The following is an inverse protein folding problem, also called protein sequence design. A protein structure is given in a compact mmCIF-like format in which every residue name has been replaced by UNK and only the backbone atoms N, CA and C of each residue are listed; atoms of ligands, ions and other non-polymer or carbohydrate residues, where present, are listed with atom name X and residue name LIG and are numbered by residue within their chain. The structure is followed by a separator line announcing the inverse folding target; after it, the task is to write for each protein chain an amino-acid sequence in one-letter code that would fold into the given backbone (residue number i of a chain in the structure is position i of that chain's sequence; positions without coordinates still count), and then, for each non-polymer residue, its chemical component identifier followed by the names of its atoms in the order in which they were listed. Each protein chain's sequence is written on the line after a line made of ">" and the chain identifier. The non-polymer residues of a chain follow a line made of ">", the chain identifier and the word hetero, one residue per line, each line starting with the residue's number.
data_IF_967175133285
#
_entry.id   IF_967175133285
#
_cell.length_a   1.000
_cell.length_b   1.000
_cell.length_c   1.000
_cell.angle_alpha   90.00
_cell.angle_beta   90.00
_cell.angle_gamma   90.00
#
_symmetry.space_group_name_H-M   'P 1'
#
loop_
_entity.id
_entity.type
_entity.pdbx_description
1 polymer ?
#
# COMPACT_ATOMS: atom_id res chain seq x y z
N UNK A 1 10.50 12.38 2.80
CA UNK A 1 9.76 13.49 1.72
C UNK A 1 10.73 13.51 0.47
N UNK A 2 10.23 13.44 -0.74
CA UNK A 2 11.36 13.54 -1.63
C UNK A 2 11.81 14.98 -2.11
N UNK A 3 13.01 15.03 -2.03
CA UNK A 3 14.12 16.20 -2.12
C UNK A 3 13.58 17.41 -3.41
N UNK A 4 13.74 18.92 -3.09
CA UNK A 4 13.13 19.50 -4.06
C UNK A 4 14.23 20.45 -4.33
N UNK A 5 14.26 20.56 -5.75
CA UNK A 5 15.17 21.10 -6.80
C UNK A 5 14.39 23.11 -6.43
N UNK A 6 15.94 23.38 -6.61
CA UNK A 6 15.29 24.72 -6.11
C UNK A 6 16.61 25.45 -6.97
N UNK A 7 17.05 24.86 -8.15
CA UNK A 7 18.25 25.79 -8.80
C UNK A 7 18.46 26.01 -10.00
N UNK A 8 18.78 26.81 -10.86
CA UNK A 8 19.10 27.69 -12.15
C UNK A 8 18.20 26.23 -13.01
N UNK A 9 17.34 26.84 -13.92
CA UNK A 9 16.33 25.97 -14.73
C UNK A 9 17.26 25.96 -16.02
N UNK A 10 19.18 25.31 -15.83
CA UNK A 10 19.82 24.77 -16.81
C UNK A 10 19.65 23.15 -17.04
N UNK A 11 19.82 22.50 -17.86
CA UNK A 11 19.90 21.03 -18.11
C UNK A 11 21.22 20.23 -16.66
N UNK A 12 22.41 21.35 -16.93
CA UNK A 12 23.16 20.64 -15.81
C UNK A 12 22.75 20.49 -14.72
N UNK A 13 22.61 21.35 -14.24
CA UNK A 13 22.06 21.95 -12.42
C UNK A 13 20.98 20.91 -12.39
N UNK A 14 19.89 20.64 -12.58
CA UNK A 14 18.67 19.29 -12.67
C UNK A 14 19.49 17.99 -12.86
N UNK A 15 20.69 17.98 -13.85
CA UNK A 15 21.08 16.67 -13.59
C UNK A 15 21.90 16.31 -12.40
N UNK A 16 22.57 17.50 -12.05
CA UNK A 16 23.55 17.78 -10.71
C UNK A 16 22.64 17.42 -9.30
N UNK A 17 21.50 17.71 -9.35
CA UNK A 17 20.63 17.61 -7.83
C UNK A 17 19.91 16.09 -8.17
N UNK A 18 19.53 15.84 -9.04
CA UNK A 18 18.83 14.08 -9.39
C UNK A 18 20.36 13.24 -9.15
N UNK A 19 21.71 13.34 -9.51
CA UNK A 19 22.78 12.64 -9.00
C UNK A 19 23.12 12.46 -7.71
N UNK A 20 22.73 13.95 -6.55
CA UNK A 20 23.33 14.20 -5.21
C UNK A 20 21.96 13.88 -4.54
N UNK A 21 21.14 14.93 -5.00
CA UNK A 21 20.23 15.14 -3.20
C UNK A 21 19.23 13.32 -3.74
N UNK A 22 18.70 13.83 -5.05
CA UNK A 22 17.75 12.50 -5.38
C UNK A 22 18.20 11.11 -5.21
N UNK A 23 19.59 10.93 -5.91
CA UNK A 23 20.28 9.29 -5.75
C UNK A 23 20.37 9.10 -4.04
N UNK A 24 20.98 10.18 -3.47
CA UNK A 24 21.09 9.99 -1.71
C UNK A 24 19.53 9.45 -0.91
N UNK A 25 18.92 10.05 -1.63
CA UNK A 25 17.51 9.93 -1.22
C UNK A 25 16.94 8.24 -1.50
N UNK A 26 17.61 7.85 -2.58
CA UNK A 26 17.09 6.53 -3.14
C UNK A 26 17.69 5.27 -2.54
N UNK A 27 19.19 5.86 -2.45
CA UNK A 27 20.68 5.32 -2.27
C UNK A 27 19.85 4.58 -0.07
N UNK A 28 18.96 5.86 0.52
CA UNK A 28 18.92 5.73 1.73
C UNK A 28 17.07 4.97 1.80
N UNK A 29 15.96 5.18 0.56
CA UNK A 29 15.15 4.46 1.24
C UNK A 29 14.70 3.32 0.75
N UNK A 30 15.10 2.85 -0.53
CA UNK A 30 15.47 1.65 -1.39
C UNK A 30 16.02 0.39 -0.47
N UNK A 31 17.01 0.66 0.35
CA UNK A 31 17.55 -0.61 0.78
C UNK A 31 16.73 -0.81 2.17
N UNK A 32 15.82 0.02 2.77
CA UNK A 32 15.17 -0.20 3.71
C UNK A 32 13.51 -0.58 3.09
N UNK A 33 12.87 -0.68 2.20
CA UNK A 33 12.12 -1.70 1.65
C UNK A 33 12.72 -2.92 1.47
N UNK A 34 13.72 -3.19 0.96
CA UNK A 34 14.15 -4.46 0.45
C UNK A 34 14.27 -5.51 1.56
N UNK A 35 15.08 -4.82 2.64
CA UNK A 35 15.17 -5.28 4.38
C UNK A 35 13.81 -5.71 4.44
N UNK A 36 12.98 -4.99 4.29
CA UNK A 36 11.21 -5.19 5.06
C UNK A 36 10.77 -6.51 4.12
N UNK A 37 10.79 -5.97 2.64
CA UNK A 37 10.81 -6.98 1.82
C UNK A 37 10.83 -8.92 1.98
N UNK A 38 12.52 -8.20 1.96
CA UNK A 38 12.93 -9.80 2.49
C UNK A 38 12.50 -10.49 3.81
N UNK A 39 12.04 -9.56 4.82
CA UNK A 39 11.15 -10.07 6.41
C UNK A 39 9.94 -10.31 6.05
N UNK A 40 9.04 -10.16 4.94
CA UNK A 40 7.65 -10.33 4.17
C UNK A 40 7.74 -11.78 3.42
N UNK A 41 8.87 -11.96 3.15
CA UNK A 41 9.09 -13.40 2.24
C UNK A 41 9.04 -13.96 2.98
N UNK A 42 9.33 -14.16 4.04
CA UNK A 42 9.32 -15.59 5.22
C UNK A 42 8.00 -16.21 5.33
N UNK A 43 7.21 -15.09 5.23
CA UNK A 43 5.50 -15.39 5.26
C UNK A 43 5.50 -16.32 4.32
N UNK A 44 5.67 -15.79 3.13
CA UNK A 44 5.74 -16.97 1.83
C UNK A 44 6.13 -18.12 1.89
N UNK A 45 7.47 -18.44 2.37
CA UNK A 45 8.48 -19.27 2.42
C UNK A 45 7.93 -20.16 4.04
N UNK A 46 6.89 -20.11 4.50
CA UNK A 46 6.45 -20.64 5.52
C UNK A 46 5.93 -22.29 4.85
N UNK A 47 6.58 -23.24 5.58
CA UNK A 47 6.61 -24.80 5.93
C UNK A 47 5.43 -25.05 6.50
N UNK A 48 4.56 -26.30 6.35
CA UNK A 48 4.60 -27.38 5.06
C UNK A 48 3.78 -26.15 3.58
N UNK A 49 2.78 -25.06 4.70
CA UNK A 49 2.47 -24.30 3.47
C UNK A 49 2.45 -22.68 4.64
N UNK A 50 2.03 -21.61 3.82
CA UNK A 50 2.06 -20.62 4.12
C UNK A 50 0.44 -20.32 4.14
N UNK A 51 -0.07 -19.56 5.51
CA UNK A 51 -1.44 -19.01 5.75
C UNK A 51 -1.79 -18.27 4.45
N UNK A 52 -2.68 -18.48 3.65
CA UNK A 52 -3.04 -17.84 2.65
C UNK A 52 -3.75 -15.92 3.02
N UNK A 53 -4.10 -15.84 4.03
CA UNK A 53 -4.74 -14.40 4.63
C UNK A 53 -2.79 -13.93 4.99
N UNK A 54 -1.94 -14.20 5.61
CA UNK A 54 -0.37 -13.76 5.71
C UNK A 54 -0.04 -13.62 4.02
N UNK A 55 0.12 -14.23 3.67
CA UNK A 55 0.66 -13.77 2.00
C UNK A 55 0.06 -13.02 1.46
N UNK A 56 -1.50 -12.80 1.49
CA UNK A 56 -2.30 -11.90 0.79
C UNK A 56 -1.65 -10.63 1.81
N UNK A 57 -1.89 -10.47 2.83
CA UNK A 57 -1.54 -9.30 3.58
C UNK A 57 -0.20 -8.93 3.66
N UNK A 58 0.89 -9.74 3.40
CA UNK A 58 2.29 -9.31 2.97
C UNK A 58 2.65 -9.12 1.61
N UNK A 59 1.86 -9.33 0.91
CA UNK A 59 1.81 -8.77 -0.46
C UNK A 59 1.57 -7.50 -0.36
N UNK A 60 0.49 -7.71 -0.18
CA UNK A 60 -0.35 -6.04 0.01
C UNK A 60 1.01 -4.98 0.51
N UNK A 61 0.99 -5.26 1.68
CA UNK A 61 2.64 -4.29 2.44
C UNK A 61 3.44 -4.28 2.00
N UNK A 62 4.07 -4.80 0.95
CA UNK A 62 5.37 -4.70 0.32
C UNK A 62 5.05 -4.10 -1.06
N UNK A 63 3.55 -4.02 -1.59
CA UNK A 63 3.13 -3.55 -2.62
C UNK A 63 2.60 -2.46 -2.43
N UNK A 64 2.22 -1.48 -1.36
CA UNK A 64 2.27 -0.73 -0.68
C UNK A 64 3.44 0.57 -0.73
N UNK A 65 4.66 -0.19 -0.01
CA UNK A 65 5.64 0.15 0.30
C UNK A 65 6.46 0.88 -1.21
N UNK A 66 6.38 -0.05 -2.17
CA UNK A 66 7.15 -0.25 -3.36
C UNK A 66 5.85 1.00 -4.05
N UNK A 67 5.28 0.58 -3.92
CA UNK A 67 3.93 1.49 -5.08
C UNK A 67 4.20 2.55 -4.20
N UNK A 68 3.98 3.17 -3.06
CA UNK A 68 5.00 4.59 -2.44
C UNK A 68 5.66 5.37 -2.70
N UNK A 69 7.06 4.26 -2.54
CA UNK A 69 8.21 4.72 -2.77
C UNK A 69 7.92 5.18 -4.84
N UNK A 70 7.51 4.40 -5.54
CA UNK A 70 7.19 5.34 -7.35
C UNK A 70 6.77 6.44 -6.86
N UNK A 71 5.33 6.86 -6.05
CA UNK A 71 4.62 8.15 -6.10
C UNK A 71 5.18 8.94 -5.74
N UNK A 72 5.91 8.99 -4.45
CA UNK A 72 7.16 9.97 -4.30
C UNK A 72 7.68 10.29 -5.20
N UNK A 73 8.30 9.70 -6.48
CA UNK A 73 8.87 10.55 -7.71
C UNK A 73 7.95 10.87 -8.68
N UNK A 74 6.93 10.78 -8.64
CA UNK A 74 5.91 11.59 -9.26
C UNK A 74 5.31 12.81 -8.56
N UNK A 75 4.97 12.40 -7.44
CA UNK A 75 5.22 13.76 -6.56
C UNK A 75 6.12 15.20 -6.47
N UNK A 76 7.25 14.74 -7.22
CA UNK A 76 8.75 15.68 -7.12
C UNK A 76 7.97 16.49 -7.00
N UNK A 77 8.69 17.77 -6.21
CA UNK A 77 8.31 19.33 -6.13
C UNK A 77 9.62 19.73 -7.07
N UNK A 78 7.93 20.67 -8.47
CA UNK A 78 9.12 21.26 -9.26
C UNK A 78 8.90 22.15 -9.52
N UNK A 79 9.73 23.14 -9.89
CA UNK A 79 9.89 24.66 -10.06
C UNK A 79 9.06 25.18 -10.65
N UNK A 80 8.08 26.51 -10.73
CA UNK A 80 6.87 27.09 -11.53
C UNK A 80 7.29 27.35 -13.13
N UNK A 81 8.91 27.54 -13.10
CA UNK A 81 9.38 27.84 -14.64
C UNK A 81 9.16 26.55 -15.23
N UNK A 82 9.67 25.48 -15.04
CA UNK A 82 9.22 24.15 -15.21
C UNK A 82 8.32 24.02 -15.61
N UNK A 83 7.21 23.95 -14.72
CA UNK A 83 6.07 23.64 -14.91
C UNK A 83 5.12 24.51 -15.99
N UNK A 84 5.83 24.93 -16.54
CA UNK A 84 5.19 26.18 -17.65
C UNK A 84 5.38 25.87 -18.70
N UNK A 85 6.81 25.20 -18.92
CA UNK A 85 7.17 24.35 -20.47
C UNK A 85 6.35 22.90 -20.39
N UNK A 86 5.69 22.94 -21.07
CA UNK A 86 5.18 21.62 -20.93
C UNK A 86 6.13 20.61 -21.84
N UNK A 87 6.91 20.58 -22.67
CA UNK A 87 8.39 19.79 -23.29
C UNK A 87 9.47 19.36 -21.91
N UNK A 88 9.41 20.51 -20.95
CA UNK A 88 10.90 20.62 -19.97
C UNK A 88 10.29 19.52 -19.09
N UNK A 89 8.30 19.81 -18.52
CA UNK A 89 7.84 19.44 -17.54
C UNK A 89 8.06 17.77 -17.98
N UNK A 90 7.58 17.39 -18.72
CA UNK A 90 7.44 16.01 -19.87
C UNK A 90 8.51 15.43 -19.73
N UNK A 91 9.89 15.94 -20.22
CA UNK A 91 11.50 15.34 -20.19
C UNK A 91 11.24 14.98 -18.80
N UNK A 92 11.22 15.92 -17.68
CA UNK A 92 11.78 15.58 -16.56
C UNK A 92 10.69 14.27 -15.82
N UNK A 93 9.44 14.15 -15.98
CA UNK A 93 8.56 13.29 -15.78
C UNK A 93 8.70 11.63 -16.48
N UNK A 94 9.34 11.72 -17.72
CA UNK A 94 9.74 10.78 -18.29
C UNK A 94 10.64 10.20 -17.65
N UNK A 95 11.99 10.65 -17.46
CA UNK A 95 12.76 10.43 -17.17
C UNK A 95 12.60 9.72 -15.32
N UNK A 96 11.87 10.48 -14.56
CA UNK A 96 11.61 9.79 -13.23
C UNK A 96 10.87 8.98 -13.56
N UNK A 97 10.32 8.63 -14.20
CA UNK A 97 9.12 7.50 -14.58
C UNK A 97 10.24 6.40 -14.97
N UNK A 98 10.72 6.59 -15.59
CA UNK A 98 11.79 6.02 -16.10
C UNK A 98 13.10 5.31 -14.99
N UNK A 99 13.47 5.87 -14.67
CA UNK A 99 13.91 5.39 -13.17
C UNK A 99 13.81 4.94 -12.01
N UNK A 100 12.56 4.87 -12.06
CA UNK A 100 11.30 4.33 -11.10
C UNK A 100 10.79 2.77 -11.51
N UNK A 101 11.02 2.78 -12.60
CA UNK A 101 10.53 1.63 -13.39
C UNK A 101 10.48 0.44 -12.50
N UNK A 102 11.57 -0.22 -12.82
CA UNK A 102 12.42 -1.05 -11.86
C UNK A 102 11.73 -1.22 -10.32
N UNK A 103 11.27 -0.37 -9.79
CA UNK A 103 10.60 -0.41 -8.47
C UNK A 103 9.19 -0.44 -8.55
N UNK A 104 8.38 0.02 -9.94
CA UNK A 104 7.44 -0.39 -10.01
C UNK A 104 6.92 -1.81 -10.59
N UNK A 105 8.06 -2.16 -10.97
CA UNK A 105 7.47 -3.56 -11.33
C UNK A 105 7.83 -4.81 -9.97
N UNK A 106 8.73 -4.05 -9.32
CA UNK A 106 8.71 -5.05 -7.96
C UNK A 106 7.18 -4.58 -6.93
N UNK A 107 6.73 -3.80 -7.33
CA UNK A 107 5.07 -3.38 -6.64
C UNK A 107 4.29 -4.54 -7.09
N UNK A 108 4.63 -4.51 -8.54
CA UNK A 108 3.49 -5.31 -9.57
C UNK A 108 3.69 -6.44 -8.98
N UNK A 109 4.84 -7.14 -8.86
CA UNK A 109 5.12 -8.70 -8.53
C UNK A 109 5.00 -8.68 -7.13
N UNK A 110 4.94 -7.98 -6.11
CA UNK A 110 4.32 -8.24 -4.73
C UNK A 110 2.42 -8.44 -5.06
N UNK A 111 2.00 -7.01 -5.75
CA UNK A 111 0.18 -6.90 -5.66
C UNK A 111 -0.05 -8.24 -6.39
N UNK A 112 0.68 -8.92 -7.68
CA UNK A 112 0.05 -9.80 -8.43
C UNK A 112 0.07 -11.28 -7.73
N UNK A 113 1.01 -11.88 -6.39
CA UNK A 113 1.20 -12.63 -5.41
C UNK A 113 0.07 -12.59 -4.82
N UNK A 114 -0.07 -11.41 -3.87
CA UNK A 114 -1.25 -11.02 -3.15
C UNK A 114 -3.00 -11.66 -3.97
N UNK A 115 -3.02 -10.89 -5.05
CA UNK A 115 -3.97 -11.55 -5.60
C UNK A 115 -4.09 -12.79 -6.59
N UNK A 116 -2.97 -12.96 -6.78
CA UNK A 116 -3.06 -14.40 -7.13
C UNK A 116 -3.34 -15.32 -5.77
N UNK A 117 -2.53 -15.50 -5.07
CA UNK A 117 -2.84 -16.44 -3.34
C UNK A 117 -4.49 -15.93 -3.06
N UNK A 118 -4.90 -14.55 -3.24
CA UNK A 118 -6.46 -14.32 -2.72
C UNK A 118 -7.72 -15.11 -3.99
N UNK A 119 -7.11 -15.33 -5.05
CA UNK A 119 -8.14 -15.79 -6.00
C UNK A 119 -7.80 -17.44 -5.92
N UNK A 120 -6.87 -18.23 -5.69
CA UNK A 120 -6.63 -19.20 -5.61
C UNK A 120 -6.97 -19.62 -3.99
N UNK A 121 -6.93 -19.24 -3.01
CA UNK A 121 -7.60 -19.95 -1.84
C UNK A 121 -9.29 -18.79 -1.72
N UNK A 122 -9.77 -18.31 -2.77
CA UNK A 122 -10.84 -17.51 -2.44
C UNK A 122 -11.13 -17.06 -1.00
N UNK A 123 -10.11 -15.98 -0.91
CA UNK A 123 -9.96 -15.06 0.21
C UNK A 123 -9.72 -13.69 0.19
N UNK A 124 -11.16 -12.76 0.30
CA UNK A 124 -11.07 -11.81 -0.60
C UNK A 124 -11.46 -10.82 0.58
N UNK A 125 -10.49 -10.16 1.65
CA UNK A 125 -10.29 -9.04 2.40
C UNK A 125 -9.54 -7.63 2.14
N UNK A 126 -9.58 -6.76 2.82
CA UNK A 126 -9.05 -5.34 2.52
C UNK A 126 -7.85 -5.24 1.88
N UNK A 127 -6.74 -6.60 1.88
CA UNK A 127 -5.48 -6.45 1.52
C UNK A 127 -5.89 -6.64 0.18
N UNK A 128 -6.20 -7.79 -0.10
CA UNK A 128 -6.81 -8.52 -1.72
C UNK A 128 -7.77 -7.24 -2.09
N UNK A 129 -8.13 -6.78 -1.93
CA UNK A 129 -8.96 -5.44 -2.68
C UNK A 129 -7.93 -4.50 -2.78
N UNK A 130 -6.88 -4.33 -1.67
CA UNK A 130 -5.64 -2.87 -2.36
C UNK A 130 -5.18 -3.25 -3.29
N UNK A 131 -4.72 -4.83 -3.55
CA UNK A 131 -3.75 -5.02 -3.94
C UNK A 131 -4.34 -5.15 -5.94
N UNK A 132 -5.98 -5.62 -5.38
CA UNK A 132 -6.31 -5.77 -7.39
C UNK A 132 -7.05 -4.08 -7.78
N UNK A 133 -6.77 -3.14 -6.78
CA UNK A 133 -7.24 -1.84 -6.88
C UNK A 133 -5.85 -1.15 -7.42
N UNK A 134 -4.80 -1.26 -6.76
CA UNK A 134 -3.45 -0.99 -7.46
C UNK A 134 -3.22 -1.30 -8.52
N UNK A 135 -3.67 -3.13 -8.78
CA UNK A 135 -3.15 -3.60 -9.84
C UNK A 135 -3.83 -2.58 -11.16
N UNK A 136 -5.14 -2.65 -10.69
CA UNK A 136 -6.31 -2.36 -11.83
C UNK A 136 -5.90 -0.88 -12.44
N UNK A 137 -5.45 0.08 -11.78
CA UNK A 137 -4.98 1.03 -12.02
C UNK A 137 -3.72 1.34 -12.51
N UNK A 138 -3.14 0.78 -12.07
CA UNK A 138 -1.56 0.75 -12.74
C UNK A 138 -1.21 -0.06 -14.33
N UNK A 139 -2.41 -1.05 -14.41
CA UNK A 139 -2.03 -2.10 -15.12
C UNK A 139 -3.37 -2.03 -15.96
N UNK A 140 -4.14 -1.34 -16.01
CA UNK A 140 -5.79 -1.75 -17.10
C UNK A 140 -5.96 -2.59 -18.00
N UNK A 141 -4.73 -2.31 -18.61
CA UNK A 141 -4.91 -3.71 -19.83
C UNK A 141 -4.77 -4.95 -18.87
N UNK A 142 -4.26 -5.43 -18.14
CA UNK A 142 -4.11 -6.65 -18.13
C UNK A 142 -4.77 -6.92 -16.28
N UNK A 143 -5.30 -6.14 -15.59
CA UNK A 143 -6.34 -6.22 -14.39
C UNK A 143 -7.26 -5.47 -14.31
N UNK A 144 -8.17 -6.12 -14.25
CA UNK A 144 -10.00 -5.41 -14.20
C UNK A 144 -10.35 -5.50 -12.53
N UNK A 145 -11.10 -4.83 -12.64
CA UNK A 145 -11.95 -4.70 -10.95
C UNK A 145 -13.18 -5.41 -11.44
N UNK A 146 -13.52 -6.60 -10.59
CA UNK A 146 -14.42 -7.52 -10.68
C UNK A 146 -15.08 -7.54 -9.56
N UNK A 147 -16.36 -6.31 -9.28
CA UNK A 147 -16.95 -6.20 -8.09
C UNK A 147 -18.26 -6.85 -8.07
N UNK A 148 -18.97 -7.33 -9.35
CA UNK A 148 -19.56 -7.98 -9.84
C UNK A 148 -20.17 -9.31 -8.77
N UNK A 149 -18.67 -9.84 -9.30
CA UNK A 149 -18.69 -11.58 -8.79
C UNK A 149 -17.81 -11.92 -7.60
N UNK A 150 -17.84 -11.15 -6.65
CA UNK A 150 -17.30 -11.62 -5.18
C UNK A 150 -17.97 -10.76 -4.12
N UNK A 151 -18.15 -11.06 -3.27
CA UNK A 151 -18.62 -10.76 -1.67
C UNK A 151 -17.96 -9.99 -1.36
N UNK A 152 -18.51 -8.66 -0.82
CA UNK A 152 -17.81 -7.37 -0.21
C UNK A 152 -16.64 -7.97 0.93
N UNK A 153 -15.35 -7.45 0.82
CA UNK A 153 -14.44 -7.53 1.51
C UNK A 153 -14.44 -7.57 3.17
N UNK A 154 -15.71 -7.06 3.35
CA UNK A 154 -15.68 -6.75 4.85
C UNK A 154 -16.42 -7.78 5.20
N UNK A 155 -17.06 -8.77 4.43
CA UNK A 155 -18.33 -10.00 4.98
C UNK A 155 -17.57 -11.27 4.74
N UNK A 156 -16.29 -11.72 4.20
CA UNK A 156 -15.49 -13.09 4.08
C UNK A 156 -15.95 -13.40 5.74
N UNK A 157 -15.71 -14.30 6.21
CA UNK A 157 -15.60 -15.32 6.95
C UNK A 157 -14.72 -15.19 7.93
N UNK A 158 -15.01 -14.85 8.89
CA UNK A 158 -13.81 -14.64 9.62
C UNK A 158 -14.75 -15.41 11.02
N UNK A 159 -14.17 -17.06 10.67
CA UNK A 159 -14.88 -18.18 11.47
C UNK A 159 -15.11 -18.19 13.18
N UNK A 160 -14.02 -16.75 13.47
CA UNK A 160 -13.66 -16.03 14.91
C UNK A 160 -14.77 -15.49 14.85
N UNK A 161 -16.01 -14.81 14.11
CA UNK A 161 -16.70 -13.69 14.36
C UNK A 161 -18.02 -14.76 14.06
N UNK A 162 -18.21 -15.71 13.33
CA UNK A 162 -18.87 -16.61 13.38
C UNK A 162 -19.30 -17.57 14.49
N UNK A 163 -18.05 -17.53 15.28
CA UNK A 163 -18.13 -18.61 16.37
C UNK A 163 -19.70 -18.50 17.35
N UNK A 164 -20.61 -18.91 17.32
CA UNK A 164 -21.66 -18.55 18.36
C UNK A 164 -20.99 -18.54 20.20
N UNK A 165 -21.24 -17.90 20.53
CA UNK A 165 -20.91 -17.75 22.00
C UNK A 165 -21.37 -19.07 22.64
N UNK A 166 -20.39 -19.44 23.13
CA UNK A 166 -20.26 -20.86 23.86
C UNK A 166 -21.97 -20.42 24.91
N UNK A 167 -23.36 -21.38 24.92
CA UNK A 167 -24.01 -21.61 25.56
C UNK A 167 -23.85 -21.86 26.84
N UNK A 168 -24.27 -21.20 27.77
CA UNK A 168 -24.51 -21.27 29.34
C UNK A 168 -25.73 -22.67 29.29
N UNK A 169 -25.66 -23.68 30.23
CA UNK A 169 -26.35 -24.71 30.42
C UNK A 169 -27.87 -24.36 30.73
N UNK A 170 -28.26 -23.29 30.97
CA UNK A 170 -29.54 -22.24 30.59
C UNK A 170 -29.71 -21.85 29.54
N UNK A 171 -29.39 -22.02 28.38
CA UNK A 171 -29.37 -21.71 27.04
C UNK A 171 -29.38 -20.23 26.57
N UNK A 172 -28.54 -19.54 27.01
CA UNK A 172 -27.99 -17.97 27.10
C UNK A 172 -26.59 -17.97 26.85
N UNK A 173 -26.45 -17.14 25.68
CA UNK A 173 -24.85 -16.60 25.36
C UNK A 173 -23.65 -15.89 26.55
N UNK A 174 -22.59 -16.62 26.84
CA UNK A 174 -21.64 -16.18 27.17
C UNK A 174 -21.01 -14.98 26.91
N UNK A 175 -21.61 -13.79 27.25
CA UNK A 175 -20.73 -12.32 26.78
C UNK A 175 -20.24 -12.53 27.61
N UNK A 176 -18.91 -12.62 27.81
CA UNK A 176 -17.91 -11.50 29.05
C UNK A 176 -17.59 -10.48 27.98
N UNK A 177 -18.31 -8.82 28.23
CA UNK A 177 -18.18 -7.72 27.77
C UNK A 177 -16.34 -7.60 27.94
N UNK A 178 -15.77 -7.25 27.32
CA UNK A 178 -14.70 -6.24 27.67
C UNK A 178 -15.01 -5.04 28.19
N UNK A 179 -14.35 -4.32 29.30
CA UNK A 179 -14.76 -3.18 29.90
C UNK A 179 -14.82 -1.93 29.09
N UNK A 180 -16.11 -1.43 29.01
CA UNK A 180 -16.56 -0.04 28.41
C UNK A 180 -15.27 1.13 28.45
N UNK A 181 -14.65 1.25 27.59
CA UNK A 181 -13.87 2.76 27.48
C UNK A 181 -14.99 3.60 27.64
N UNK A 182 -15.11 4.72 29.29
CA UNK A 182 -15.32 5.44 29.27
C UNK A 182 -15.43 6.47 28.21
N UNK A 183 -16.31 7.12 27.79
CA UNK A 183 -15.85 8.25 26.74
C UNK A 183 -16.12 9.76 27.73
N UNK A 184 -14.70 10.27 27.53
CA UNK A 184 -14.60 11.35 28.57
C UNK A 184 -15.85 12.50 28.05
N UNK A 185 -16.66 13.00 29.25
CA UNK A 185 -17.38 13.76 29.06
C UNK A 185 -17.28 15.59 29.35
N UNK A 186 -17.25 16.10 28.22
CA UNK A 186 -17.36 17.67 28.89
C UNK A 186 -17.78 18.45 28.05
N UNK A 187 -18.61 19.93 28.02
CA UNK A 187 -19.04 19.91 29.26
C UNK A 187 -20.45 20.79 29.15
N UNK A 188 -21.35 21.20 29.99
CA UNK A 188 -22.63 21.33 29.80
C UNK A 188 -22.52 22.44 30.95
N UNK A 189 -22.85 23.63 30.12
CA UNK A 189 -23.27 24.92 31.24
C UNK A 189 -24.19 24.69 32.05
N UNK A 190 -24.39 25.40 33.43
CA UNK A 190 -24.96 25.79 34.16
C UNK A 190 -24.83 27.39 34.26
N UNK A 191 -26.39 28.38 33.91
CA UNK A 191 -26.62 29.42 34.31
C UNK A 191 -27.72 29.57 35.84
N UNK A 192 -27.39 30.55 36.72
CA UNK A 192 -28.14 31.28 37.35
C UNK A 192 -27.35 31.66 38.04
#
# INVERSE_FOLDING_TARGET
>A
KFPEYKGPGTSQAVKDHINTKVKAWITKKRPLIEDATAEYKKIVDLVPAPPPKWVIAAGSRVGDMWGTFVKEFRAAPIPTWMKQDYELRTAYYGALDDASEPQKQMAKGAYRTCLDYSVKYQYFDEFSRTCEEWLADNYKNEYHLIDEFRGSPNLVNSTLKERPYPISIGGEPFVTAPPATEEADKPGASKE
#
